data_IF_190522786201
#
_entry.id   IF_190522786201
#
_cell.length_a   1.000
_cell.length_b   1.000
_cell.length_c   1.000
_cell.angle_alpha   90.00
_cell.angle_beta   90.00
_cell.angle_gamma   90.00
#
_symmetry.space_group_name_H-M   'P 1'
#
loop_
_entity.id
_entity.type
_entity.pdbx_description
1 polymer ?
#
# COMPACT_ATOMS: atom_id res chain seq x y z
N UNK A 1 6.75 -21.88 6.72
CA UNK A 1 7.09 -21.04 5.24
C UNK A 1 6.29 -19.64 5.48
N UNK A 2 6.64 -18.58 6.14
CA UNK A 2 5.92 -17.21 6.33
C UNK A 2 6.49 -16.52 5.10
N UNK A 3 6.43 -16.96 3.64
CA UNK A 3 6.42 -16.14 2.80
C UNK A 3 5.67 -14.50 2.57
N UNK A 4 6.60 -13.90 2.62
CA UNK A 4 5.71 -12.39 2.10
C UNK A 4 5.04 -12.92 0.82
N UNK A 5 3.24 -12.73 0.23
CA UNK A 5 3.13 -12.51 -0.94
C UNK A 5 3.87 -12.00 -1.62
N UNK A 6 3.66 -12.97 -3.21
CA UNK A 6 3.99 -11.60 -4.10
C UNK A 6 3.15 -10.89 -4.32
N UNK A 7 4.37 -9.65 -4.75
CA UNK A 7 3.22 -8.33 -5.30
C UNK A 7 2.83 -8.47 -6.07
N UNK A 8 2.26 -9.42 -7.37
CA UNK A 8 1.01 -9.90 -8.35
C UNK A 8 -0.28 -10.28 -7.66
N UNK A 9 -0.08 -11.26 -6.59
CA UNK A 9 -1.04 -11.15 -5.89
C UNK A 9 -1.85 -9.91 -4.60
N UNK A 10 -1.07 -8.97 -4.32
CA UNK A 10 -1.30 -8.45 -3.90
C UNK A 10 -2.12 -6.64 -5.01
N UNK A 11 -1.24 -6.75 -5.56
CA UNK A 11 -2.02 -6.03 -7.12
C UNK A 11 -3.43 -6.35 -7.99
N UNK A 12 -3.46 -8.14 -7.58
CA UNK A 12 -5.19 -8.92 -8.46
C UNK A 12 -5.38 -8.57 -7.05
N UNK A 13 -5.52 -8.78 -5.95
CA UNK A 13 -6.15 -8.26 -4.88
C UNK A 13 -6.47 -6.77 -4.69
N UNK A 14 -5.53 -5.72 -5.10
CA UNK A 14 -6.11 -4.23 -4.80
C UNK A 14 -7.12 -3.99 -6.62
N UNK A 15 -6.51 -5.18 -7.58
CA UNK A 15 -7.55 -4.68 -9.15
C UNK A 15 -8.81 -5.01 -8.71
N UNK A 16 -9.15 -6.49 -7.74
CA UNK A 16 -10.65 -7.12 -7.47
C UNK A 16 -11.30 -6.51 -6.69
N UNK A 17 -10.83 -5.74 -5.47
CA UNK A 17 -11.41 -4.80 -5.00
C UNK A 17 -11.60 -3.81 -5.23
N UNK A 18 -11.56 -2.79 -6.49
CA UNK A 18 -11.87 -1.63 -7.31
C UNK A 18 -13.24 -1.85 -8.74
N UNK A 19 -12.19 -2.81 -9.02
CA UNK A 19 -12.73 -3.45 -10.61
C UNK A 19 -13.71 -4.21 -10.34
N UNK A 20 -13.80 -5.10 -9.63
CA UNK A 20 -14.58 -6.19 -10.02
C UNK A 20 -15.89 -6.20 -9.44
N UNK A 21 -16.86 -6.50 -10.56
CA UNK A 21 -18.44 -5.93 -10.04
C UNK A 21 -19.11 -7.22 -9.24
N UNK A 22 -18.00 -8.22 -8.85
CA UNK A 22 -19.26 -9.70 -7.68
C UNK A 22 -18.79 -8.72 -6.52
N UNK A 23 -19.46 -8.39 -5.43
CA UNK A 23 -19.10 -7.75 -4.35
C UNK A 23 -18.92 -8.71 -3.46
N UNK A 24 -18.52 -10.02 -3.42
CA UNK A 24 -18.09 -11.26 -2.74
C UNK A 24 -17.11 -11.38 -2.97
N UNK A 25 -16.41 -11.36 -4.12
CA UNK A 25 -15.06 -11.26 -4.24
C UNK A 25 -13.95 -10.33 -4.01
N UNK A 26 -14.94 -9.02 -3.99
CA UNK A 26 -14.51 -7.69 -3.17
C UNK A 26 -14.59 -7.66 -1.73
N UNK A 27 -15.19 -8.25 -1.03
CA UNK A 27 -15.24 -8.39 0.31
C UNK A 27 -13.51 -9.68 0.33
N UNK A 28 -13.74 -11.01 -0.24
CA UNK A 28 -12.88 -11.26 0.03
C UNK A 28 -11.27 -10.64 -0.24
N UNK A 29 -11.03 -9.93 -0.92
CA UNK A 29 -10.05 -9.25 -1.57
C UNK A 29 -9.69 -7.98 -0.20
N UNK A 30 -10.66 -7.36 -0.08
CA UNK A 30 -10.79 -6.42 1.16
C UNK A 30 -10.11 -7.37 2.62
N UNK A 31 -10.35 -8.32 2.62
CA UNK A 31 -10.25 -8.98 3.85
C UNK A 31 -9.03 -9.63 3.76
N UNK A 32 -8.39 -10.04 2.48
CA UNK A 32 -7.10 -10.68 2.51
C UNK A 32 -6.13 -9.34 2.35
N UNK A 33 -6.35 -8.25 1.80
CA UNK A 33 -5.33 -6.97 2.07
C UNK A 33 -5.44 -6.44 3.23
N UNK A 34 -6.79 -6.31 4.20
CA UNK A 34 -6.70 -5.99 5.58
C UNK A 34 -5.52 -6.93 6.88
N UNK A 35 -5.43 -8.08 6.27
CA UNK A 35 -4.70 -8.84 6.75
C UNK A 35 -3.24 -8.79 6.52
N UNK A 36 -2.89 -8.81 5.27
CA UNK A 36 -1.63 -8.26 4.68
C UNK A 36 -1.37 -6.92 5.27
N UNK A 37 -2.43 -6.00 5.63
CA UNK A 37 -1.95 -4.67 6.22
C UNK A 37 -1.07 -5.05 7.87
N UNK A 38 -2.13 -5.67 8.49
CA UNK A 38 -1.82 -6.25 10.08
C UNK A 38 -0.36 -6.85 9.87
N UNK A 39 0.13 -7.45 8.85
CA UNK A 39 0.61 -8.51 8.79
C UNK A 39 2.57 -7.67 8.77
N UNK A 40 3.77 -8.07 9.23
CA UNK A 40 4.89 -7.13 9.12
C UNK A 40 5.28 -7.17 7.77
N UNK A 41 4.72 -8.09 6.89
CA UNK A 41 5.12 -8.21 5.22
C UNK A 41 4.81 -6.74 4.35
N UNK A 42 3.63 -6.07 5.22
CA UNK A 42 3.23 -4.95 4.93
C UNK A 42 4.18 -4.05 4.30
N UNK A 43 5.02 -3.65 5.15
CA UNK A 43 6.29 -2.67 5.23
C UNK A 43 7.23 -3.30 4.29
N UNK A 44 7.42 -4.16 3.07
CA UNK A 44 8.31 -4.48 2.06
C UNK A 44 7.20 -4.32 1.14
N UNK A 45 6.12 -5.01 1.67
CA UNK A 45 5.04 -4.99 0.38
C UNK A 45 4.93 -3.36 -0.22
N UNK A 46 4.62 -2.76 0.87
CA UNK A 46 3.93 -1.29 0.06
C UNK A 46 5.22 -0.45 -0.27
N UNK A 47 6.37 -0.59 0.15
CA UNK A 47 7.54 -0.23 -0.29
C UNK A 47 7.82 -0.25 -1.51
N UNK A 48 8.02 -1.89 -1.97
CA UNK A 48 7.88 -2.28 -3.46
C UNK A 48 6.82 -2.16 -4.25
N UNK A 49 5.89 -1.84 -3.98
CA UNK A 49 4.62 -1.10 -4.64
C UNK A 49 4.46 0.48 -5.01
N UNK A 50 5.36 1.13 -4.25
CA UNK A 50 5.82 2.24 -4.19
C UNK A 50 6.82 2.78 -5.15
N UNK A 51 8.09 1.85 -4.99
CA UNK A 51 8.92 1.82 -5.97
C UNK A 51 8.64 1.31 -7.47
N UNK A 52 8.06 0.77 -7.87
CA UNK A 52 7.18 0.05 -9.00
C UNK A 52 6.16 0.93 -9.44
N UNK A 53 5.58 1.35 -8.99
CA UNK A 53 4.74 2.60 -9.24
C UNK A 53 3.07 2.47 -10.68
N UNK A 54 2.87 1.16 -10.58
CA UNK A 54 2.38 0.45 -11.70
C UNK A 54 0.78 1.08 -12.29
N UNK A 55 -0.33 1.52 -11.01
CA UNK A 55 -0.73 2.00 -11.57
C UNK A 55 -1.29 3.14 -10.47
N UNK A 56 -2.20 4.04 -10.09
CA UNK A 56 -2.93 5.06 -9.14
C UNK A 56 -3.20 4.02 -7.65
N UNK A 57 -3.98 2.90 -8.34
CA UNK A 57 -4.77 2.44 -7.34
C UNK A 57 -3.97 1.41 -6.36
N UNK A 58 -3.10 0.80 -7.14
CA UNK A 58 -2.25 0.02 -6.54
C UNK A 58 -1.34 1.17 -5.91
N UNK A 59 -0.70 2.38 -6.16
CA UNK A 59 0.06 2.98 -5.48
C UNK A 59 -0.69 3.86 -4.20
N UNK A 60 -1.99 4.29 -4.28
CA UNK A 60 -2.42 4.19 -2.89
C UNK A 60 -2.69 3.86 -1.76
N UNK A 61 -3.19 2.45 -2.61
CA UNK A 61 -3.10 1.53 -1.82
C UNK A 61 -1.69 0.95 -0.83
N UNK A 62 -0.93 1.17 -1.05
CA UNK A 62 0.73 1.03 -0.66
C UNK A 62 1.01 2.07 0.30
N UNK A 63 0.34 3.77 -0.27
CA UNK A 63 1.00 4.75 0.62
C UNK A 63 -0.34 4.78 1.46
N UNK A 64 -1.10 4.17 1.42
CA UNK A 64 -2.38 4.10 2.77
C UNK A 64 -1.94 2.98 3.43
N UNK A 65 -1.16 1.97 3.33
CA UNK A 65 -0.69 0.74 4.52
C UNK A 65 0.60 1.13 4.73
N UNK A 66 1.40 1.91 4.39
CA UNK A 66 2.49 2.46 5.00
C UNK A 66 2.01 3.69 5.91
N UNK A 67 1.52 4.67 5.85
CA UNK A 67 1.03 5.59 6.67
C UNK A 67 0.71 4.93 7.77
N UNK A 68 -0.44 4.01 7.68
CA UNK A 68 -1.25 2.77 8.86
C UNK A 68 -0.31 2.38 9.40
N UNK A 69 0.75 1.84 9.08
CA UNK A 69 1.92 1.03 9.38
C UNK A 69 2.92 1.94 10.22
N UNK A 70 2.97 3.15 9.77
CA UNK A 70 4.08 4.22 10.53
C UNK A 70 3.22 4.38 11.55
N UNK A 71 1.81 4.63 11.59
CA UNK A 71 1.20 5.41 12.31
C UNK A 71 0.86 4.24 14.08
N UNK A 72 0.77 3.17 13.83
CA UNK A 72 0.07 1.86 14.35
C UNK A 72 1.68 0.95 14.88
N UNK A 73 2.39 0.87 14.05
CA UNK A 73 3.51 -0.41 14.12
C UNK A 73 4.83 0.27 13.74
N UNK A 74 5.35 1.72 14.24
CA UNK A 74 6.38 2.68 13.99
C UNK A 74 7.57 1.62 14.61
N UNK A 75 7.14 1.18 15.77
CA UNK A 75 8.21 0.24 16.38
C UNK A 75 9.12 -0.94 16.23
N UNK A 76 8.29 -1.60 14.86
CA UNK A 76 8.47 -2.47 14.54
C UNK A 76 9.67 -2.66 13.24
N UNK A 77 9.77 -1.14 12.54
CA UNK A 77 10.93 -1.16 12.04
C UNK A 77 12.35 -0.31 12.59
N UNK A 78 13.22 -1.03 11.68
CA UNK A 78 14.45 -0.52 12.64
C UNK A 78 15.06 0.56 12.53
N UNK A 79 15.42 1.24 13.65
CA UNK A 79 16.21 2.63 12.98
C UNK A 79 16.75 2.95 11.84
N UNK A 80 17.41 2.51 11.52
CA UNK A 80 18.18 2.45 10.16
C UNK A 80 17.52 2.78 8.38
N UNK A 81 15.83 1.45 9.11
CA UNK A 81 15.22 1.94 7.88
C UNK A 81 14.28 2.84 7.78
N UNK A 82 14.07 4.14 8.85
CA UNK A 82 13.18 4.87 8.79
C UNK A 82 13.87 6.43 7.81
N UNK A 83 15.26 6.58 8.03
CA UNK A 83 15.79 7.10 7.15
C UNK A 83 15.00 7.04 5.54
N UNK A 84 15.63 5.56 5.10
CA UNK A 84 15.32 5.23 3.76
C UNK A 84 13.97 5.31 3.31
N UNK A 85 13.11 4.84 4.48
CA UNK A 85 11.49 5.26 4.23
C UNK A 85 11.03 6.60 4.26
N UNK A 86 11.83 7.51 5.23
CA UNK A 86 11.58 8.62 4.73
C UNK A 86 11.85 9.72 3.33
N UNK A 87 12.96 9.43 2.92
CA UNK A 87 13.25 9.60 1.68
C UNK A 87 12.62 8.51 0.54
N UNK A 88 11.85 7.59 0.37
CA UNK A 88 11.26 7.15 -0.47
C UNK A 88 9.95 7.93 -0.54
N UNK A 89 9.21 7.72 0.63
CA UNK A 89 8.55 8.77 1.09
C UNK A 89 8.53 10.22 0.17
N UNK A 90 9.19 11.02 0.68
CA UNK A 90 9.49 12.48 0.05
C UNK A 90 9.56 12.46 -1.44
N UNK A 91 10.51 11.48 -1.88
CA UNK A 91 10.81 11.49 -2.97
C UNK A 91 9.29 11.16 -3.80
N UNK A 92 8.54 9.99 -3.66
CA UNK A 92 7.06 10.04 -3.86
C UNK A 92 6.22 10.92 -3.76
N UNK A 93 6.25 11.59 -2.46
CA UNK A 93 5.37 12.77 -2.57
C UNK A 93 5.38 13.66 -3.53
N UNK A 94 7.04 14.32 -3.47
CA UNK A 94 7.74 15.28 -4.96
C UNK A 94 6.61 14.80 -6.08
N UNK A 95 6.77 13.62 -6.93
CA UNK A 95 6.45 12.59 -7.92
C UNK A 95 4.48 12.95 -7.69
N UNK A 96 3.89 12.90 -6.41
CA UNK A 96 2.26 13.09 -6.62
C UNK A 96 2.19 14.37 -6.51
N UNK A 97 2.29 15.28 -7.66
CA UNK A 97 2.00 16.86 -7.49
C UNK A 97 1.46 17.49 -9.05
N UNK A 98 0.53 16.71 -9.46
CA UNK A 98 -0.89 17.61 -10.10
C UNK A 98 -1.90 16.34 -10.43
N UNK A 99 -1.58 15.35 -10.63
CA UNK A 99 -2.94 14.36 -11.26
C UNK A 99 -3.63 13.91 -9.69
N UNK A 100 -3.44 13.72 -8.58
CA UNK A 100 -4.18 13.07 -7.27
C UNK A 100 -4.74 14.15 -6.74
N UNK A 101 -5.13 15.76 -7.14
CA UNK A 101 -5.46 16.81 -6.05
C UNK A 101 -6.99 16.27 -6.42
N UNK A 102 -7.41 15.42 -7.14
CA UNK A 102 -9.06 15.75 -7.44
C UNK A 102 -9.69 14.73 -5.99
N UNK A 103 -9.45 14.00 -5.31
CA UNK A 103 -10.12 13.06 -4.62
C UNK A 103 -10.28 13.55 -3.20
N UNK A 104 -9.78 14.75 -2.86
CA UNK A 104 -9.39 15.25 -1.38
C UNK A 104 -10.39 16.33 -0.82
N UNK A 105 -11.45 16.48 -1.75
CA UNK A 105 -12.14 18.04 -1.66
C UNK A 105 -13.99 17.36 -1.87
N UNK A 106 -14.16 16.37 -1.45
CA UNK A 106 -15.86 16.27 -1.19
C UNK A 106 -15.83 15.04 -0.30
N UNK A 107 -15.97 14.92 0.90
CA UNK A 107 -16.53 14.61 1.76
C UNK A 107 -17.00 15.53 3.23
#
# INVERSE_FOLDING_TARGET
MDSSPPLETVYQAVLALYHNPDPSEKEKASLWLGDLQRSVFAWKVADEMLHHKRDLESCYFAAQTMRTKIQLSFHELPPEAHNSLRDSLMEHIGQVNDATNTVIVTQ
#
